data_IF_087645087224
#
_entry.id   IF_087645087224
#
_cell.length_a   1.000
_cell.length_b   1.000
_cell.length_c   1.000
_cell.angle_alpha   90.00
_cell.angle_beta   90.00
_cell.angle_gamma   90.00
#
_symmetry.space_group_name_H-M   'P 1'
#
loop_
_entity.id
_entity.type
_entity.pdbx_description
1 polymer ?
#
# COMPACT_ATOMS: atom_id res chain seq x y z
N UNK A 1 34.56 9.81 -11.89
CA UNK A 1 34.23 8.85 -12.55
C UNK A 1 34.91 8.69 -13.70
N UNK A 2 35.35 7.19 -14.32
CA UNK A 2 35.91 7.29 -15.61
C UNK A 2 34.50 6.00 -16.21
N UNK A 3 34.61 6.13 -17.30
CA UNK A 3 33.55 5.64 -18.14
C UNK A 3 33.77 3.91 -17.81
N UNK A 4 34.38 3.32 -17.71
CA UNK A 4 34.56 2.02 -16.81
C UNK A 4 34.03 1.25 -15.41
N UNK A 5 34.29 2.63 -14.66
CA UNK A 5 33.55 2.67 -13.58
C UNK A 5 31.69 2.62 -13.05
N UNK A 6 31.43 3.09 -14.19
CA UNK A 6 29.84 3.37 -14.43
C UNK A 6 29.48 1.42 -14.58
N UNK A 7 29.63 1.40 -15.59
CA UNK A 7 29.20 -0.56 -15.64
C UNK A 7 29.15 -1.25 -14.24
N UNK A 8 30.07 -1.13 -13.78
CA UNK A 8 30.23 -2.15 -12.51
C UNK A 8 30.03 -1.58 -11.48
N UNK A 9 29.54 0.00 -11.26
CA UNK A 9 29.00 0.55 -10.01
C UNK A 9 26.95 -0.13 -10.95
N UNK A 10 26.53 -0.23 -11.82
CA UNK A 10 25.21 -0.45 -12.17
C UNK A 10 25.28 -1.66 -11.80
N UNK A 11 25.98 -2.83 -11.94
CA UNK A 11 26.04 -4.41 -11.91
C UNK A 11 25.95 -4.29 -10.27
N UNK A 12 26.53 -3.45 -9.21
CA UNK A 12 26.87 -3.68 -8.03
C UNK A 12 25.13 -3.26 -7.51
N UNK A 13 24.59 -2.37 -8.22
CA UNK A 13 23.87 -1.62 -7.76
C UNK A 13 22.47 -2.85 -7.70
N UNK A 14 22.57 -3.28 -9.31
CA UNK A 14 21.54 -4.51 -9.63
C UNK A 14 21.44 -5.67 -8.30
N UNK A 15 22.77 -6.04 -8.18
CA UNK A 15 23.01 -6.81 -7.59
C UNK A 15 22.42 -6.80 -6.32
N UNK A 16 22.74 -5.46 -5.20
CA UNK A 16 22.63 -5.28 -3.94
C UNK A 16 20.73 -5.25 -4.19
N UNK A 17 20.16 -4.60 -5.41
CA UNK A 17 18.69 -4.86 -5.40
C UNK A 17 17.78 -5.51 -5.16
N UNK A 18 18.61 -6.81 -6.16
CA UNK A 18 18.29 -8.46 -5.82
C UNK A 18 18.34 -8.80 -4.83
N UNK A 19 18.89 -8.71 -3.46
CA UNK A 19 19.56 -9.33 -3.12
C UNK A 19 18.37 -8.90 -1.25
N UNK A 20 17.69 -7.38 -2.05
CA UNK A 20 16.81 -7.08 -0.93
C UNK A 20 15.38 -7.98 -0.82
N UNK A 21 14.94 -7.97 0.53
CA UNK A 21 13.86 -9.11 0.71
C UNK A 21 12.76 -8.47 -0.51
N UNK A 22 12.09 -10.06 -1.18
CA UNK A 22 10.39 -9.42 -1.61
C UNK A 22 9.82 -8.92 -0.32
N UNK A 23 8.60 -8.06 -0.57
CA UNK A 23 8.04 -8.30 0.48
C UNK A 23 6.47 -8.32 -0.05
N UNK A 24 5.96 -9.05 1.09
CA UNK A 24 3.94 -9.13 0.21
C UNK A 24 3.24 -7.94 0.56
N UNK A 25 2.75 -7.17 -0.25
CA UNK A 25 1.56 -6.30 -0.59
C UNK A 25 0.46 -6.17 -1.04
N UNK A 26 -0.50 -5.44 0.06
CA UNK A 26 -1.93 -5.57 0.25
C UNK A 26 -1.97 -4.25 -0.82
N UNK A 27 -2.85 -3.92 -2.48
CA UNK A 27 -2.91 -2.80 -2.78
C UNK A 27 -4.53 -3.01 -2.55
N UNK A 28 -5.02 -1.84 -1.29
CA UNK A 28 -6.68 -1.69 -1.60
C UNK A 28 -6.86 -0.02 -2.44
N UNK A 29 -8.10 0.04 -2.75
CA UNK A 29 -8.81 1.27 -3.32
C UNK A 29 -9.68 1.16 -4.23
N UNK A 30 -11.02 2.30 -4.89
CA UNK A 30 -11.79 1.32 -5.81
C UNK A 30 -11.50 0.30 -6.25
N UNK A 31 -12.89 -0.98 -6.57
CA UNK A 31 -12.90 -1.95 -7.43
C UNK A 31 -13.10 -1.75 -8.66
N UNK A 32 -13.41 -2.27 -9.38
CA UNK A 32 -13.54 -2.75 -10.99
C UNK A 32 -15.00 -2.09 -11.09
N UNK A 33 -15.99 -2.05 -10.66
CA UNK A 33 -17.68 -2.04 -10.69
C UNK A 33 -17.71 -0.74 -9.69
N UNK A 34 -16.71 0.21 -9.96
CA UNK A 34 -17.54 1.40 -9.25
C UNK A 34 -18.17 1.76 -10.05
N UNK A 35 -19.07 2.78 -9.93
CA UNK A 35 -19.69 3.82 -11.07
C UNK A 35 -19.10 4.81 -10.90
N UNK A 36 -18.44 5.72 -10.27
CA UNK A 36 -17.68 6.47 -10.62
C UNK A 36 -16.68 6.86 -11.35
N UNK A 37 -16.53 7.65 -12.31
CA UNK A 37 -15.59 7.72 -13.44
C UNK A 37 -13.58 7.65 -13.34
N UNK A 38 -14.17 8.41 -12.14
CA UNK A 38 -12.31 8.49 -11.51
C UNK A 38 -11.99 7.70 -10.37
N UNK A 39 -13.10 7.21 -9.56
CA UNK A 39 -12.97 5.77 -9.25
C UNK A 39 -12.28 4.38 -10.27
N UNK A 40 -13.09 4.87 -11.49
CA UNK A 40 -12.29 3.59 -12.27
C UNK A 40 -10.92 3.78 -13.02
N UNK A 41 -10.83 5.42 -12.93
CA UNK A 41 -9.27 5.46 -13.22
C UNK A 41 -8.65 5.36 -11.79
N UNK A 42 -8.79 5.59 -10.84
CA UNK A 42 -7.88 5.32 -10.07
C UNK A 42 -8.15 3.54 -9.54
N UNK A 43 -9.12 2.77 -9.71
CA UNK A 43 -8.85 1.12 -10.23
C UNK A 43 -7.66 1.18 -11.16
N UNK A 44 -7.81 1.76 -12.74
CA UNK A 44 -6.87 1.39 -13.12
C UNK A 44 -5.38 2.00 -12.98
N UNK A 45 -5.60 2.74 -11.93
CA UNK A 45 -3.86 2.98 -11.47
C UNK A 45 -3.20 1.89 -10.30
N UNK A 46 -4.29 1.53 -9.66
CA UNK A 46 -4.06 0.33 -8.21
C UNK A 46 -4.10 -0.89 -9.60
N UNK A 47 -4.29 -0.89 -10.52
CA UNK A 47 -3.86 -2.62 -11.45
C UNK A 47 -2.08 -2.02 -12.06
N UNK A 48 -2.22 -1.17 -12.72
CA UNK A 48 -0.81 -0.62 -13.04
C UNK A 48 0.21 -0.73 -12.16
N UNK A 49 0.11 0.17 -10.62
CA UNK A 49 0.79 -0.81 -9.38
C UNK A 49 0.94 -1.82 -9.13
N UNK A 50 0.01 -2.36 -8.97
CA UNK A 50 0.05 -4.02 -8.68
C UNK A 50 1.26 -4.94 -10.13
N UNK A 51 1.19 -4.21 -10.87
CA UNK A 51 1.48 -5.35 -11.96
C UNK A 51 3.06 -5.09 -12.06
N UNK A 52 3.46 -3.40 -11.68
CA UNK A 52 4.36 -3.39 -11.72
C UNK A 52 5.85 -3.77 -10.73
N UNK A 53 4.70 -3.70 -9.52
CA UNK A 53 5.07 -4.24 -8.04
C UNK A 53 5.26 -5.97 -8.28
N UNK A 54 4.63 -6.38 -8.85
CA UNK A 54 4.71 -7.80 -9.01
C UNK A 54 5.78 -8.59 -9.69
N UNK A 55 6.44 -7.60 -9.88
CA UNK A 55 7.83 -8.17 -11.02
C UNK A 55 9.11 -8.15 -9.31
N UNK A 56 8.63 -8.22 -8.62
CA UNK A 56 9.75 -7.81 -7.61
C UNK A 56 9.02 -8.72 -6.21
N UNK A 57 7.98 -8.25 -6.33
CA UNK A 57 7.02 -8.67 -4.86
C UNK A 57 5.97 -9.36 -5.04
N UNK A 58 5.62 -9.99 -3.64
CA UNK A 58 4.46 -10.57 -3.72
C UNK A 58 3.20 -9.50 -3.56
N UNK A 59 2.17 -8.74 -4.51
CA UNK A 59 1.43 -8.61 -4.42
C UNK A 59 -0.16 -9.32 -4.61
N UNK A 60 -1.23 -8.34 -3.92
CA UNK A 60 -2.41 -8.65 -4.11
C UNK A 60 -3.69 -7.98 -4.08
N UNK A 61 -4.63 -8.14 -4.51
CA UNK A 61 -5.70 -7.51 -3.95
C UNK A 61 -6.73 -8.57 -3.08
N UNK A 62 -7.45 -7.92 -1.93
CA UNK A 62 -8.09 -8.69 -1.01
C UNK A 62 -8.92 -9.23 -2.15
N UNK A 63 -9.66 -8.77 -2.94
CA UNK A 63 -10.80 -9.49 -3.75
C UNK A 63 -10.51 -10.79 -4.36
N UNK A 64 -9.30 -10.75 -5.03
CA UNK A 64 -8.51 -11.73 -5.65
C UNK A 64 -8.88 -13.22 -4.87
N UNK A 65 -8.22 -13.18 -3.10
CA UNK A 65 -8.04 -14.17 -2.05
C UNK A 65 -9.74 -14.17 -1.20
N UNK A 66 -10.41 -13.26 -1.79
CA UNK A 66 -11.95 -13.75 -1.42
C UNK A 66 -12.60 -14.91 -2.35
N UNK A 67 -12.03 -14.82 -3.76
CA UNK A 67 -13.04 -15.48 -4.58
C UNK A 67 -12.05 -16.58 -4.19
N UNK A 68 -10.57 -16.95 -4.29
CA UNK A 68 -10.15 -18.26 -3.88
C UNK A 68 -10.55 -18.84 -2.92
N UNK A 69 -10.70 -17.68 -1.45
CA UNK A 69 -11.26 -18.27 0.04
C UNK A 69 -12.27 -19.05 -0.56
N UNK A 70 -13.30 -18.74 -1.03
CA UNK A 70 -14.82 -18.90 -1.42
C UNK A 70 -14.88 -20.38 -2.24
N UNK A 71 -14.10 -20.33 -3.41
CA UNK A 71 -13.88 -21.27 -3.84
C UNK A 71 -13.80 -22.81 -2.87
N UNK A 72 -12.39 -22.50 -2.38
CA UNK A 72 -11.96 -23.10 -1.32
C UNK A 72 -13.37 -23.43 0.04
N UNK A 73 -14.45 -23.29 0.00
CA UNK A 73 -15.47 -23.38 0.98
C UNK A 73 -15.41 -22.51 2.18
N UNK A 74 -14.15 -21.68 2.78
CA UNK A 74 -13.69 -20.37 3.45
C UNK A 74 -15.17 -19.55 3.56
N UNK A 75 -15.78 -19.77 5.07
CA UNK A 75 -16.44 -18.49 5.49
C UNK A 75 -15.53 -17.40 5.24
N UNK A 76 -16.19 -16.41 4.34
CA UNK A 76 -16.11 -15.25 4.21
C UNK A 76 -17.04 -13.73 4.54
N UNK A 77 -17.81 -14.51 4.94
CA UNK A 77 -18.97 -13.27 5.23
C UNK A 77 -18.79 -12.12 5.63
N UNK A 78 -17.97 -12.15 7.07
CA UNK A 78 -17.24 -10.96 7.74
C UNK A 78 -15.76 -10.94 6.78
N UNK A 79 -15.97 -9.99 5.51
CA UNK A 79 -15.09 -9.64 4.64
C UNK A 79 -13.63 -9.10 6.21
N UNK A 80 -14.30 -8.20 6.28
CA UNK A 80 -13.46 -7.30 7.84
C UNK A 80 -12.38 -8.17 8.64
N UNK A 81 -13.00 -9.19 9.29
CA UNK A 81 -12.36 -9.85 9.89
C UNK A 81 -11.68 -10.65 9.38
N UNK A 82 -11.71 -11.30 8.04
CA UNK A 82 -10.34 -12.08 7.18
C UNK A 82 -9.85 -11.04 6.98
N UNK A 83 -9.74 -9.95 6.55
CA UNK A 83 -8.97 -9.15 6.27
C UNK A 83 -7.77 -8.82 7.54
N UNK A 84 -8.44 -8.28 8.41
CA UNK A 84 -7.78 -8.24 9.45
C UNK A 84 -6.55 -9.23 9.57
N UNK A 85 -7.54 -10.52 10.46
CA UNK A 85 -6.42 -11.83 9.94
C UNK A 85 -5.17 -11.74 8.91
N UNK A 86 -5.75 -11.37 7.70
CA UNK A 86 -4.46 -11.53 6.67
C UNK A 86 -3.51 -10.41 6.70
N UNK A 87 -4.34 -9.60 6.86
CA UNK A 87 -3.09 -8.09 6.78
C UNK A 87 -2.27 -8.19 7.65
N UNK A 88 -2.40 -8.99 9.32
CA UNK A 88 -1.96 -8.53 10.56
C UNK A 88 -0.61 -9.92 10.27
N UNK A 89 -1.15 -10.82 9.78
CA UNK A 89 0.15 -11.91 9.29
C UNK A 89 0.51 -11.98 8.35
N UNK A 90 0.12 -11.60 7.37
CA UNK A 90 1.13 -11.98 6.22
C UNK A 90 1.49 -10.71 5.82
N UNK A 91 1.26 -9.65 5.48
CA UNK A 91 1.34 -8.33 5.08
C UNK A 91 2.85 -7.64 5.90
N UNK A 92 3.38 -7.30 5.17
CA UNK A 92 4.53 -6.25 4.88
C UNK A 92 4.15 -4.99 5.29
N UNK A 93 3.30 -4.74 4.08
CA UNK A 93 2.90 -2.89 3.63
C UNK A 93 1.29 -3.20 2.73
N UNK A 94 0.72 -2.25 3.61
CA UNK A 94 -0.46 -2.02 2.49
C UNK A 94 -0.41 -0.90 2.26
N UNK A 95 -0.99 -0.99 0.86
CA UNK A 95 -0.89 0.64 0.24
C UNK A 95 -2.69 0.43 -0.10
N UNK A 96 -2.72 1.52 0.25
CA UNK A 96 -4.43 2.00 0.34
C UNK A 96 -4.60 3.84 -1.00
N UNK A 97 -5.15 3.56 -2.06
CA UNK A 97 -5.48 4.72 -3.03
C UNK A 97 -6.82 5.04 -2.03
N UNK A 98 -6.99 6.24 -1.60
CA UNK A 98 -8.26 6.48 -0.82
C UNK A 98 -8.93 7.74 -1.68
N UNK A 99 -10.63 7.20 -2.23
CA UNK A 99 -10.61 8.25 -2.85
C UNK A 99 -12.34 8.45 -2.25
N UNK A 100 -12.88 9.79 -2.08
CA UNK A 100 -14.34 9.46 -1.42
C UNK A 100 -15.39 8.47 -2.49
N UNK A 101 -16.30 8.36 -2.43
CA UNK A 101 -17.71 7.58 -3.03
C UNK A 101 -17.04 6.74 -3.40
N UNK A 102 -16.13 5.71 -2.51
CA UNK A 102 -15.59 4.25 -2.95
C UNK A 102 -16.42 3.41 -1.84
N UNK A 103 -17.14 3.29 -1.61
CA UNK A 103 -18.57 2.04 -0.77
C UNK A 103 -17.58 1.38 -0.34
N UNK A 104 -17.32 1.00 0.98
CA UNK A 104 -16.30 -0.27 1.65
C UNK A 104 -15.53 0.19 1.61
N UNK A 105 -14.47 0.99 1.15
CA UNK A 105 -13.33 1.50 1.58
C UNK A 105 -12.74 2.63 2.26
N UNK A 106 -14.18 3.37 2.45
CA UNK A 106 -14.21 4.19 4.40
C UNK A 106 -14.56 3.10 4.92
N UNK A 107 -15.03 2.32 5.31
CA UNK A 107 -15.11 1.58 6.32
C UNK A 107 -13.87 0.72 6.73
N UNK A 108 -13.02 0.25 5.49
CA UNK A 108 -11.75 -0.46 5.83
C UNK A 108 -10.71 0.53 6.83
N UNK A 109 -10.64 2.10 5.95
CA UNK A 109 -9.42 2.55 6.47
C UNK A 109 -10.37 2.98 8.46
N UNK A 110 -11.67 3.15 8.28
CA UNK A 110 -11.62 3.70 9.94
C UNK A 110 -11.33 2.14 10.77
N UNK A 111 -11.89 0.95 10.11
CA UNK A 111 -11.56 -0.26 10.90
C UNK A 111 -9.71 -0.51 10.82
N UNK A 112 -9.08 -0.22 10.07
CA UNK A 112 -7.76 -0.43 9.90
C UNK A 112 -7.26 0.63 10.93
N UNK A 113 -7.45 1.96 10.85
CA UNK A 113 -6.95 2.72 11.96
C UNK A 113 -7.05 2.80 13.25
N UNK A 114 -8.09 1.59 13.70
CA UNK A 114 -7.94 1.42 14.90
C UNK A 114 -7.41 0.16 15.60
N UNK A 115 -6.71 -0.70 14.81
CA UNK A 115 -5.80 -1.44 15.03
C UNK A 115 -4.15 -0.84 14.94
N UNK A 116 -3.41 -1.17 16.07
CA UNK A 116 -2.30 -0.64 15.90
C UNK A 116 -1.47 -0.91 14.49
N UNK A 117 -1.52 -2.61 14.68
CA UNK A 117 -0.52 -3.33 14.05
C UNK A 117 -0.85 -3.20 12.05
N UNK A 118 -2.33 -3.40 12.17
CA UNK A 118 -2.50 -2.87 10.48
C UNK A 118 -2.38 -1.35 9.79
N UNK A 119 -2.77 -0.33 11.49
CA UNK A 119 -1.87 0.92 10.95
C UNK A 119 -0.83 1.28 10.54
N UNK A 120 -0.22 0.70 11.55
CA UNK A 120 1.17 0.97 10.91
C UNK A 120 1.94 -0.03 9.92
N UNK A 121 1.51 -0.35 9.15
CA UNK A 121 1.69 -1.68 7.99
C UNK A 121 1.11 -0.45 6.56
N UNK A 122 -0.02 0.73 7.33
CA UNK A 122 -0.69 1.36 5.99
C UNK A 122 0.39 2.67 5.46
N UNK A 123 0.02 2.77 4.21
CA UNK A 123 0.45 3.62 3.39
C UNK A 123 -0.89 4.37 2.56
N UNK A 124 -1.21 5.09 3.10
CA UNK A 124 -2.84 5.86 2.51
C UNK A 124 -2.23 6.85 1.53
N UNK A 125 -2.19 6.61 0.35
CA UNK A 125 -2.51 7.66 -0.65
C UNK A 125 -3.85 8.31 -0.59
N UNK A 126 -4.22 9.70 -0.91
CA UNK A 126 -5.36 10.15 -0.93
C UNK A 126 -5.69 10.97 -1.38
N UNK A 127 -6.82 11.50 -2.15
CA UNK A 127 -6.90 12.39 -2.91
C UNK A 127 -6.67 14.23 -2.05
N UNK A 128 -6.25 15.12 -2.50
CA UNK A 128 -5.88 16.33 -1.73
C UNK A 128 -6.92 17.53 -2.19
N UNK A 129 -7.49 17.13 -3.21
CA UNK A 129 -8.58 18.26 -3.80
C UNK A 129 -9.75 18.10 -2.53
N UNK A 130 -9.95 17.01 -1.96
CA UNK A 130 -11.16 16.87 -0.78
C UNK A 130 -10.72 17.60 0.50
N UNK A 131 -9.16 17.30 0.64
CA UNK A 131 -8.86 17.84 2.05
C UNK A 131 -8.34 19.05 2.38
N UNK A 132 -8.69 19.73 0.95
CA UNK A 132 -8.27 21.60 1.40
C UNK A 132 -9.93 22.19 1.47
N UNK A 133 -11.34 21.65 1.27
CA UNK A 133 -12.29 21.96 1.64
C UNK A 133 -13.09 22.04 2.97
N UNK A 134 -12.03 21.28 4.09
CA UNK A 134 -12.27 21.66 5.45
C UNK A 134 -14.10 20.62 6.35
N UNK A 135 -13.99 19.79 4.59
CA UNK A 135 -15.65 19.08 4.59
C UNK A 135 -15.68 18.22 6.01
N UNK A 136 -16.89 19.38 7.36
CA UNK A 136 -16.77 18.52 8.44
C UNK A 136 -17.69 17.17 8.04
N UNK A 137 -18.18 16.81 6.90
CA UNK A 137 -18.88 15.85 6.60
C UNK A 137 -17.91 14.41 7.08
N UNK A 138 -16.62 14.76 6.61
CA UNK A 138 -15.86 13.33 7.09
C UNK A 138 -14.80 13.39 7.83
N UNK A 139 -15.28 13.77 9.22
CA UNK A 139 -14.80 13.97 10.31
C UNK A 139 -13.92 12.16 10.87
N UNK A 140 -14.61 11.44 10.48
CA UNK A 140 -14.34 10.33 10.83
C UNK A 140 -13.45 9.61 9.57
N UNK A 141 -13.25 10.03 8.63
CA UNK A 141 -11.77 9.85 7.49
C UNK A 141 -10.55 10.30 8.39
N UNK A 142 -10.63 11.40 8.37
CA UNK A 142 -9.57 12.07 9.07
C UNK A 142 -9.22 12.02 10.20
N UNK A 143 -10.16 11.65 11.28
CA UNK A 143 -9.54 10.63 12.61
C UNK A 143 -9.20 9.75 12.03
N UNK A 144 -8.97 9.02 11.40
CA UNK A 144 -9.30 7.70 10.42
C UNK A 144 -7.24 7.85 9.95
N UNK A 145 -7.08 9.04 9.29
CA UNK A 145 -5.45 9.34 8.77
C UNK A 145 -4.57 9.43 9.98
N UNK A 146 -5.36 10.32 10.56
CA UNK A 146 -4.73 10.82 11.81
C UNK A 146 -3.87 9.53 12.90
N UNK A 147 -5.03 8.84 13.23
CA UNK A 147 -4.86 7.84 13.67
C UNK A 147 -3.74 6.63 13.16
N UNK A 148 -3.66 6.69 11.86
CA UNK A 148 -2.74 6.08 11.50
C UNK A 148 -1.49 6.37 11.37
N UNK A 149 -1.45 7.74 11.20
CA UNK A 149 -0.38 8.71 10.83
C UNK A 149 0.46 8.90 12.56
N UNK A 150 -0.45 8.63 13.14
CA UNK A 150 0.00 8.51 14.84
C UNK A 150 0.19 7.11 15.27
N UNK A 151 0.41 6.15 14.36
CA UNK A 151 0.55 4.83 14.59
C UNK A 151 1.56 4.05 13.76
N UNK A 152 2.44 5.32 13.01
CA UNK A 152 3.48 5.11 12.18
C UNK A 152 3.24 4.59 10.70
N UNK A 153 2.06 4.77 10.24
CA UNK A 153 1.18 4.70 8.98
C UNK A 153 1.79 5.73 8.19
N UNK A 154 1.35 5.90 6.85
CA UNK A 154 2.20 7.21 6.08
C UNK A 154 1.03 7.43 5.44
N UNK A 155 0.82 9.08 5.60
CA UNK A 155 -0.37 9.45 5.05
C UNK A 155 0.28 10.36 3.80
N UNK A 156 -0.20 10.29 2.72
CA UNK A 156 0.37 11.28 1.87
C UNK A 156 -0.78 11.41 0.28
N UNK A 157 -0.76 13.00 0.23
CA UNK A 157 -1.92 13.14 -0.90
C UNK A 157 -1.74 13.05 -2.17
N UNK A 158 -2.45 12.96 -3.40
CA UNK A 158 -2.14 13.03 -4.39
C UNK A 158 -3.40 13.53 -5.11
N UNK A 159 -3.16 14.09 -6.21
CA UNK A 159 -4.12 14.77 -7.00
C UNK A 159 -4.56 13.88 -7.96
N UNK A 160 -5.35 14.33 -8.81
CA UNK A 160 -5.92 13.90 -10.04
C UNK A 160 -4.86 13.61 -11.24
N UNK A 161 -4.11 14.72 -10.98
CA UNK A 161 -3.06 14.40 -12.45
C UNK A 161 -1.92 13.37 -11.74
N UNK A 162 -1.81 13.42 -10.99
CA UNK A 162 -0.72 12.28 -10.28
C UNK A 162 -1.46 10.74 -10.70
N UNK A 163 -2.81 10.46 -10.75
CA UNK A 163 -3.43 9.29 -10.98
C UNK A 163 -3.21 9.95 -12.75
N UNK A 164 -3.37 10.87 -13.33
CA UNK A 164 -3.25 10.28 -14.68
C UNK A 164 -1.43 10.53 -15.54
N UNK A 165 -0.43 11.04 -14.55
CA UNK A 165 0.66 10.74 -14.80
C UNK A 165 1.54 9.21 -14.28
N UNK A 166 2.48 9.34 -14.15
CA UNK A 166 3.79 8.06 -13.85
C UNK A 166 3.64 8.26 -12.01
N UNK A 167 3.45 9.74 -11.58
CA UNK A 167 3.96 10.18 -10.37
C UNK A 167 3.76 9.35 -9.05
N UNK A 168 2.23 8.97 -9.12
CA UNK A 168 2.07 8.52 -7.92
C UNK A 168 2.67 6.72 -8.50
N UNK A 169 2.72 6.59 -9.21
CA UNK A 169 3.35 4.75 -9.47
C UNK A 169 5.23 5.17 -9.48
N UNK A 170 5.49 6.28 -9.50
CA UNK A 170 6.72 6.19 -9.02
C UNK A 170 6.90 6.44 -7.47
N UNK A 171 6.19 7.21 -6.78
CA UNK A 171 5.79 7.37 -5.41
C UNK A 171 6.01 6.27 -4.56
N UNK A 172 5.01 5.64 -5.10
CA UNK A 172 5.24 3.87 -4.83
C UNK A 172 6.00 2.93 -4.45
N UNK A 173 6.73 3.25 -6.17
CA UNK A 173 7.77 2.06 -6.13
C UNK A 173 9.16 3.04 -5.51
N UNK A 174 9.34 3.98 -5.39
CA UNK A 174 10.19 4.79 -4.08
C UNK A 174 10.00 4.37 -2.46
N UNK A 175 8.82 4.25 -1.99
CA UNK A 175 8.33 4.23 -0.86
C UNK A 175 8.71 2.37 -0.72
N UNK A 176 7.99 1.86 -1.49
CA UNK A 176 8.34 0.15 -1.78
C UNK A 176 9.83 -0.29 -1.09
N UNK A 177 11.04 0.26 -2.06
CA UNK A 177 12.28 0.22 -1.85
C UNK A 177 13.16 0.79 -0.65
N UNK A 178 12.26 1.81 -0.13
CA UNK A 178 12.47 2.79 1.25
C UNK A 178 12.45 1.50 2.42
N UNK A 179 11.14 0.76 2.32
CA UNK A 179 10.76 -0.22 3.06
C UNK A 179 12.12 -1.45 3.25
N UNK A 180 12.01 -2.16 1.74
CA UNK A 180 12.93 -3.16 1.89
C UNK A 180 14.07 -2.82 2.10
N UNK A 181 14.96 -1.68 2.02
CA UNK A 181 16.08 -1.22 2.73
C UNK A 181 16.29 -1.26 4.04
N UNK A 182 15.15 -0.81 4.63
CA UNK A 182 14.67 -0.65 6.14
C UNK A 182 14.61 -2.13 6.43
N UNK A 183 13.88 -3.36 6.15
CA UNK A 183 14.23 -4.08 6.52
C UNK A 183 15.29 -5.43 6.28
N UNK A 184 16.13 -5.10 5.40
CA UNK A 184 17.18 -5.67 5.08
C UNK A 184 18.59 -5.07 6.52
N UNK A 185 18.26 -4.49 7.29
CA UNK A 185 18.68 -3.67 7.93
C UNK A 185 18.39 -4.83 9.40
N UNK A 186 17.21 -4.50 9.21
CA UNK A 186 16.69 -5.34 10.68
C UNK A 186 17.48 -6.38 11.14
N UNK A 187 17.31 -7.77 10.40
CA UNK A 187 18.05 -8.69 10.63
C UNK A 187 20.02 -8.64 10.75
N UNK A 188 20.59 -7.43 10.89
CA UNK A 188 21.96 -7.58 11.09
C UNK A 188 21.80 -6.89 12.50
N UNK A 189 20.70 -6.19 13.35
CA UNK A 189 20.73 -5.81 14.96
C UNK A 189 20.81 -6.99 15.18
N UNK A 190 19.99 -8.15 15.19
CA UNK A 190 19.44 -9.19 15.64
C UNK A 190 20.71 -10.24 15.75
N UNK A 191 21.49 -10.43 14.97
CA UNK A 191 22.97 -10.97 14.86
C UNK A 191 24.64 -9.99 15.51
N UNK A 192 23.60 -8.69 15.45
CA UNK A 192 25.11 -7.94 16.78
C UNK A 192 24.64 -8.22 18.40
N UNK A 193 23.60 -8.54 18.85
CA UNK A 193 23.27 -8.69 19.93
C UNK A 193 23.04 -7.69 20.77
N UNK A 194 22.24 -6.57 20.33
CA UNK A 194 22.18 -5.25 21.02
C UNK A 194 21.11 -5.56 21.31
N UNK A 195 20.75 -5.49 22.61
CA UNK A 195 19.07 -5.33 23.25
C UNK A 195 18.53 -3.90 23.40
#
# INVERSE_FOLDING_TARGET
MSNDEIPKIKTMVRRYKSSLPKLTIFILGPGEHNIDPYAKKCYSKRCQIKNELARDHDTFFLEEIYNEARNDGVDVTNTLDFEDILIKKEADTVIMIFVLNATGLEAELVAFSRCPELAEKMWVFYDSTYYEFGNKNFWHVNSALDSIEGRNGRIKPFTESEIDSCSLLTRVKNMIEQKRRALSILPYKKYQGVE
#
